data_IF_902810728117
#
_entry.id   IF_902810728117
#
_cell.length_a   1.000
_cell.length_b   1.000
_cell.length_c   1.000
_cell.angle_alpha   90.00
_cell.angle_beta   90.00
_cell.angle_gamma   90.00
#
_symmetry.space_group_name_H-M   'P 1'
#
loop_
_entity.id
_entity.type
_entity.pdbx_description
1 polymer ?
#
# COMPACT_ATOMS: atom_id res chain seq x y z
N UNK A 1 19.91 8.60 7.95
CA UNK A 1 19.40 7.48 9.34
C UNK A 1 20.84 6.29 9.01
N UNK A 2 20.70 5.46 10.30
CA UNK A 2 21.26 4.35 10.25
C UNK A 2 20.34 2.99 9.58
N UNK A 3 19.95 2.69 8.81
CA UNK A 3 19.06 1.96 7.91
C UNK A 3 19.10 0.38 8.60
N UNK A 4 20.81 0.10 8.22
CA UNK A 4 20.64 -1.31 9.35
C UNK A 4 20.63 -1.83 10.85
N UNK A 5 20.31 -0.75 11.28
CA UNK A 5 20.19 -0.31 12.99
C UNK A 5 18.57 -0.31 12.95
N UNK A 6 17.99 0.48 11.86
CA UNK A 6 16.39 0.52 12.19
C UNK A 6 15.62 -0.49 12.23
N UNK A 7 14.41 -0.29 13.38
CA UNK A 7 13.48 -1.00 12.36
C UNK A 7 13.03 -0.94 11.09
N UNK A 8 12.41 -2.31 10.25
CA UNK A 8 12.04 -2.09 9.03
C UNK A 8 10.86 -1.26 8.62
N UNK A 9 9.80 -1.38 9.66
CA UNK A 9 8.50 -0.80 10.27
C UNK A 9 9.25 0.85 10.50
N UNK A 10 9.78 1.51 11.01
CA UNK A 10 10.33 2.89 11.32
C UNK A 10 11.01 3.47 10.14
N UNK A 11 11.55 2.59 9.24
CA UNK A 11 11.80 2.79 7.85
C UNK A 11 11.01 3.20 6.89
N UNK A 12 10.07 2.37 6.41
CA UNK A 12 9.12 2.25 6.36
C UNK A 12 8.29 3.72 6.25
N UNK A 13 7.74 3.54 7.77
CA UNK A 13 6.74 5.19 7.86
C UNK A 13 7.68 6.33 7.80
N UNK A 14 9.26 6.59 7.59
CA UNK A 14 9.91 7.66 7.48
C UNK A 14 10.83 8.29 6.04
N UNK A 15 10.86 6.55 5.30
CA UNK A 15 11.00 7.12 4.23
C UNK A 15 9.97 6.81 2.68
N UNK A 16 9.67 7.50 2.14
CA UNK A 16 8.56 7.48 1.17
C UNK A 16 9.27 6.62 0.10
N UNK A 17 8.50 5.23 -0.49
CA UNK A 17 8.77 4.79 -1.16
C UNK A 17 10.19 3.12 -0.67
N UNK A 18 10.14 3.22 0.56
CA UNK A 18 11.02 2.44 1.49
C UNK A 18 10.07 1.03 0.76
N UNK A 19 8.45 1.18 1.34
CA UNK A 19 7.67 -0.12 1.19
C UNK A 19 7.87 -0.84 -0.05
N UNK A 20 8.13 0.05 -1.15
CA UNK A 20 8.51 -0.58 -2.77
C UNK A 20 9.46 -1.33 -2.62
N UNK A 21 10.52 -0.97 -1.96
CA UNK A 21 11.88 -1.77 -1.96
C UNK A 21 11.98 -2.94 -1.04
N UNK A 22 11.46 -2.77 0.16
CA UNK A 22 10.65 -3.59 1.14
C UNK A 22 10.03 -4.97 0.22
N UNK A 23 9.28 -4.60 -0.26
CA UNK A 23 8.08 -5.68 -1.01
C UNK A 23 8.96 -6.30 -2.28
N UNK A 24 9.90 -5.65 -3.02
CA UNK A 24 10.90 -6.14 -3.95
C UNK A 24 11.76 -7.24 -3.24
N UNK A 25 12.11 -6.81 -2.13
CA UNK A 25 12.86 -8.16 -1.22
C UNK A 25 12.23 -8.99 -0.23
N UNK A 26 11.02 -9.19 -0.16
CA UNK A 26 10.30 -9.91 0.09
C UNK A 26 10.08 -9.24 2.08
N UNK A 27 10.68 -8.41 2.18
CA UNK A 27 10.79 -7.83 3.47
C UNK A 27 9.51 -7.57 4.31
N UNK A 28 8.75 -8.29 5.39
CA UNK A 28 7.59 -7.61 5.84
C UNK A 28 7.85 -6.17 7.03
N UNK A 29 7.46 -5.48 6.22
CA UNK A 29 7.89 -3.99 7.47
C UNK A 29 6.02 -4.04 8.14
N UNK A 30 4.92 -4.69 7.77
CA UNK A 30 3.43 -4.22 7.98
C UNK A 30 4.00 -5.25 9.65
N UNK A 31 3.66 -6.65 9.57
CA UNK A 31 3.90 -7.77 10.84
C UNK A 31 4.95 -7.46 11.45
N UNK A 32 6.10 -7.46 10.77
CA UNK A 32 7.87 -8.07 11.21
C UNK A 32 8.35 -6.60 11.28
N UNK A 33 7.79 -5.47 11.58
CA UNK A 33 7.88 -4.24 11.22
C UNK A 33 9.26 -3.79 12.44
N UNK A 34 8.98 -4.52 13.42
CA UNK A 34 9.88 -4.12 15.13
C UNK A 34 11.19 -4.79 14.87
N UNK A 35 11.57 -5.66 13.63
CA UNK A 35 13.08 -6.38 13.74
C UNK A 35 13.44 -5.15 12.73
N UNK A 36 15.10 -5.27 13.40
CA UNK A 36 15.92 -4.49 12.70
C UNK A 36 16.72 -4.83 11.08
N UNK A 37 16.63 -3.99 10.30
CA UNK A 37 17.23 -4.53 8.57
C UNK A 37 17.81 -5.53 8.84
N UNK A 38 19.10 -5.30 10.07
CA UNK A 38 20.49 -6.37 9.57
C UNK A 38 19.78 -7.76 10.13
N UNK A 39 19.01 -7.44 10.86
CA UNK A 39 18.79 -8.88 11.70
C UNK A 39 17.93 -9.48 10.49
N UNK A 40 16.85 -8.81 9.56
CA UNK A 40 15.53 -9.58 8.81
C UNK A 40 17.07 -10.05 7.14
N UNK A 41 17.54 -9.20 6.81
CA UNK A 41 18.67 -9.36 5.96
C UNK A 41 19.88 -10.49 5.74
N UNK A 42 20.52 -10.50 7.24
CA UNK A 42 20.87 -11.80 7.73
C UNK A 42 19.97 -13.04 7.60
N UNK A 43 18.92 -13.17 8.26
CA UNK A 43 17.75 -13.80 8.38
C UNK A 43 17.49 -15.06 7.47
N UNK A 44 17.35 -14.02 5.93
CA UNK A 44 16.21 -14.13 4.73
C UNK A 44 18.28 -14.27 3.88
N UNK A 45 19.06 -14.19 4.07
CA UNK A 45 20.42 -14.30 3.05
C UNK A 45 20.16 -13.17 1.95
N UNK A 46 19.82 -11.85 1.95
CA UNK A 46 19.72 -10.91 1.67
C UNK A 46 20.70 -10.10 0.99
N UNK A 47 20.76 -9.40 0.21
CA UNK A 47 22.35 -8.50 -0.51
C UNK A 47 22.10 -7.30 0.44
N UNK A 48 22.26 -6.72 1.79
CA UNK A 48 22.40 -5.53 1.90
C UNK A 48 23.07 -4.52 1.18
N UNK A 49 23.99 -4.29 0.76
CA UNK A 49 24.51 -3.48 -0.35
C UNK A 49 23.50 -2.68 -1.61
N UNK A 50 22.92 -3.51 -2.13
CA UNK A 50 21.89 -3.34 -2.95
C UNK A 50 20.28 -3.04 -2.08
N UNK A 51 20.25 -3.49 -1.20
CA UNK A 51 18.66 -2.53 -0.44
C UNK A 51 19.32 -1.54 -0.30
N UNK A 52 20.31 -1.57 0.36
CA UNK A 52 21.20 0.39 0.76
C UNK A 52 21.42 1.05 0.42
N UNK A 53 21.46 1.00 -1.65
CA UNK A 53 21.46 1.61 -2.27
C UNK A 53 20.59 2.19 -3.04
N UNK A 54 19.37 1.25 -2.70
CA UNK A 54 18.10 1.54 -3.34
C UNK A 54 17.44 2.58 -2.31
N UNK A 55 17.40 2.26 -0.64
CA UNK A 55 17.10 3.56 0.35
C UNK A 55 17.45 4.36 -0.19
N UNK A 56 18.93 4.70 0.36
CA UNK A 56 19.42 5.79 -0.49
C UNK A 56 19.33 6.77 -1.09
N UNK A 57 18.86 6.04 -2.71
CA UNK A 57 18.44 6.64 -3.57
C UNK A 57 17.37 7.28 -3.43
N UNK A 58 16.51 6.90 -2.55
CA UNK A 58 15.12 7.25 -2.14
C UNK A 58 14.83 8.75 -1.47
N UNK A 59 16.02 8.91 -0.82
CA UNK A 59 16.31 9.84 0.61
C UNK A 59 16.60 10.92 -0.75
N UNK A 60 17.08 10.95 -1.80
CA UNK A 60 17.99 11.53 -2.70
C UNK A 60 16.85 12.37 -3.74
N UNK A 61 15.39 11.84 -3.65
CA UNK A 61 13.94 11.63 -4.51
C UNK A 61 13.55 13.16 -3.79
N UNK A 62 13.49 14.06 -4.28
CA UNK A 62 12.65 15.08 -4.33
C UNK A 62 11.21 14.75 -4.28
N UNK A 63 10.34 14.07 -5.37
CA UNK A 63 9.22 13.84 -5.46
C UNK A 63 8.54 12.63 -4.63
N UNK A 64 9.81 12.22 -3.66
CA UNK A 64 8.97 11.16 -3.21
C UNK A 64 8.83 12.18 -1.06
N UNK A 65 8.98 13.66 -1.21
CA UNK A 65 9.64 13.85 -0.02
C UNK A 65 8.22 15.10 0.46
N UNK A 66 7.72 15.15 -0.46
CA UNK A 66 6.48 16.04 -0.85
C UNK A 66 5.70 16.05 0.38
N UNK A 67 5.22 15.35 1.56
CA UNK A 67 4.14 15.12 2.34
C UNK A 67 4.60 14.33 3.49
N UNK A 68 4.76 14.76 4.56
CA UNK A 68 4.97 14.50 5.86
C UNK A 68 4.09 13.61 6.72
N UNK A 69 3.91 12.75 6.20
CA UNK A 69 2.69 11.93 6.60
C UNK A 69 2.57 11.36 8.44
N UNK A 70 3.72 11.51 8.77
CA UNK A 70 3.81 11.05 10.15
C UNK A 70 3.28 12.14 10.87
N UNK A 71 3.41 13.59 10.55
CA UNK A 71 3.14 14.80 11.12
C UNK A 71 1.59 15.01 10.91
N UNK A 72 0.97 14.67 9.20
CA UNK A 72 -0.49 14.87 9.12
C UNK A 72 -1.49 14.79 10.11
N UNK A 73 -2.11 16.09 10.35
CA UNK A 73 -3.10 15.41 11.29
C UNK A 73 -4.60 14.80 10.29
N UNK A 74 -4.73 13.72 11.37
CA UNK A 74 -5.36 12.92 11.23
C UNK A 74 -7.15 13.04 10.14
N UNK A 75 -7.57 14.39 10.44
CA UNK A 75 -8.46 14.37 9.59
C UNK A 75 -8.21 14.60 7.71
N UNK A 76 -6.99 15.38 8.28
CA UNK A 76 -6.41 16.03 6.69
C UNK A 76 -5.67 14.58 6.06
N UNK A 77 -5.00 13.60 6.84
CA UNK A 77 -4.64 12.49 6.24
C UNK A 77 -6.14 11.88 5.59
N UNK A 78 -7.20 11.34 6.70
CA UNK A 78 -8.64 11.08 6.09
C UNK A 78 -8.96 11.64 4.77
N UNK A 79 -9.58 12.91 4.53
CA UNK A 79 -9.30 13.61 3.50
C UNK A 79 -8.71 13.55 2.46
N UNK A 80 -7.48 13.49 2.65
CA UNK A 80 -6.47 12.74 1.55
C UNK A 80 -7.02 11.31 0.85
N UNK A 81 -7.14 10.30 1.75
CA UNK A 81 -7.13 8.85 1.12
C UNK A 81 -8.32 8.57 0.67
N UNK A 82 -9.07 9.55 1.14
CA UNK A 82 -10.41 9.38 0.70
C UNK A 82 -11.19 10.60 -0.70
N UNK A 83 -10.61 11.34 -0.59
CA UNK A 83 -9.86 12.24 -2.10
C UNK A 83 -9.31 12.18 -3.50
N UNK A 84 -8.26 11.36 -2.66
CA UNK A 84 -7.19 10.85 -3.77
C UNK A 84 -6.95 9.76 -4.18
N UNK A 85 -7.53 8.69 -3.07
CA UNK A 85 -7.37 7.27 -3.51
C UNK A 85 -8.49 6.45 -3.85
N UNK A 86 -9.77 6.92 -2.71
CA UNK A 86 -11.10 6.00 -2.77
C UNK A 86 -11.62 6.61 -4.09
N UNK A 87 -11.69 7.82 -4.26
CA UNK A 87 -12.38 8.88 -5.67
C UNK A 87 -11.93 7.81 -7.01
N UNK A 88 -10.39 7.99 -6.76
CA UNK A 88 -9.46 7.37 -7.50
C UNK A 88 -10.02 5.95 -8.42
N UNK A 89 -9.93 4.66 -7.17
CA UNK A 89 -9.95 3.98 -7.53
C UNK A 89 -11.78 3.79 -8.19
N UNK A 90 -12.68 4.41 -7.89
CA UNK A 90 -13.96 4.20 -8.42
C UNK A 90 -14.54 4.98 -9.22
N UNK A 91 -13.37 5.73 -9.75
CA UNK A 91 -13.21 6.32 -11.78
C UNK A 91 -12.59 5.25 -12.47
N UNK A 92 -11.64 4.89 -12.33
CA UNK A 92 -10.59 3.84 -12.64
C UNK A 92 -10.91 2.45 -12.80
N UNK A 93 -11.04 1.84 -12.37
CA UNK A 93 -11.88 0.49 -12.03
C UNK A 93 -12.53 0.27 -13.30
N UNK A 94 -13.79 0.68 -12.96
CA UNK A 94 -14.97 0.79 -13.93
C UNK A 94 -14.03 0.86 -15.94
N UNK A 95 -13.34 1.54 -15.79
CA UNK A 95 -12.94 2.29 -17.26
C UNK A 95 -11.76 0.80 -17.25
N UNK A 96 -10.98 0.39 -16.47
CA UNK A 96 -10.28 -0.57 -16.57
C UNK A 96 -11.47 -2.37 -16.99
N UNK A 97 -11.77 -2.32 -16.18
CA UNK A 97 -12.84 -3.38 -16.67
C UNK A 97 -13.67 -3.22 -18.14
N UNK A 98 -13.88 -2.05 -18.35
CA UNK A 98 -14.54 -1.54 -19.68
C UNK A 98 -13.34 -2.25 -20.29
N UNK A 99 -11.99 -1.95 -20.62
CA UNK A 99 -10.83 -2.09 -21.60
C UNK A 99 -10.62 -3.50 -21.43
N UNK A 100 -10.56 -4.44 -20.26
CA UNK A 100 -10.01 -5.68 -20.17
C UNK A 100 -10.92 -6.37 -21.19
N UNK A 101 -12.07 -5.76 -20.99
CA UNK A 101 -13.52 -6.97 -21.49
C UNK A 101 -13.33 -6.56 -22.98
N UNK A 102 -12.46 -5.14 -23.94
CA UNK A 102 -12.56 -5.21 -25.13
C UNK A 102 -11.44 -6.22 -25.09
N UNK A 103 -10.41 -6.19 -24.57
CA UNK A 103 -9.43 -6.71 -25.34
C UNK A 103 -9.39 -8.30 -25.14
N UNK A 104 -10.09 -8.76 -23.80
CA UNK A 104 -10.97 -10.20 -24.21
C UNK A 104 -11.05 -10.41 -25.54
N UNK A 105 -11.94 -9.10 -25.54
CA UNK A 105 -13.21 -9.78 -27.12
C UNK A 105 -12.66 -9.64 -28.33
N UNK A 106 -11.15 -8.36 -28.33
CA UNK A 106 -10.93 -8.16 -29.65
C UNK A 106 -9.75 -9.98 -29.89
N UNK A 107 -9.15 -10.20 -28.78
CA UNK A 107 -7.64 -10.68 -28.97
C UNK A 107 -8.16 -12.03 -27.96
N UNK A 108 -9.31 -12.79 -28.20
CA UNK A 108 -9.74 -13.87 -27.22
C UNK A 108 -9.08 -15.36 -27.96
N UNK A 109 -8.97 -15.34 -29.09
CA UNK A 109 -8.46 -16.43 -30.07
C UNK A 109 -6.88 -16.42 -30.10
N UNK A 110 -6.13 -15.06 -29.26
CA UNK A 110 -4.56 -15.27 -29.05
C UNK A 110 -4.32 -15.85 -27.45
N UNK A 111 -3.18 -17.08 -28.00
CA UNK A 111 -2.69 -17.87 -26.46
C UNK A 111 -1.97 -16.41 -25.49
N UNK A 112 -1.52 -15.52 -25.75
CA UNK A 112 -1.40 -14.95 -24.51
C UNK A 112 -2.13 -13.64 -23.67
N UNK A 113 -3.85 -13.94 -24.88
CA UNK A 113 -5.23 -12.99 -24.03
C UNK A 113 -5.08 -13.46 -23.12
N UNK A 114 -5.06 -12.68 -21.86
CA UNK A 114 -5.47 -12.62 -20.46
C UNK A 114 -6.97 -13.09 -20.35
N UNK A 115 -7.38 -13.65 -20.49
CA UNK A 115 -8.97 -14.29 -20.00
C UNK A 115 -9.12 -14.39 -18.85
N UNK A 116 -10.22 -14.04 -18.31
CA UNK A 116 -10.72 -13.36 -16.66
C UNK A 116 -10.29 -12.36 -16.59
N UNK A 117 -10.13 -11.37 -17.38
CA UNK A 117 -8.96 -10.26 -16.45
C UNK A 117 -10.17 -9.50 -16.17
N UNK A 118 -10.98 -8.94 -16.32
CA UNK A 118 -11.91 -8.19 -16.70
C UNK A 118 -13.07 -8.81 -15.56
N UNK A 119 -13.37 -9.99 -15.23
CA UNK A 119 -13.82 -10.61 -14.59
C UNK A 119 -13.41 -10.29 -13.10
N UNK A 120 -11.95 -10.40 -13.37
CA UNK A 120 -11.09 -10.65 -11.88
C UNK A 120 -11.35 -8.96 -11.12
N UNK A 121 -11.23 -8.14 -12.25
CA UNK A 121 -11.26 -6.37 -11.67
C UNK A 121 -12.37 -6.36 -11.42
N UNK A 122 -13.41 -7.02 -12.16
CA UNK A 122 -14.84 -6.22 -11.38
C UNK A 122 -15.51 -6.58 -9.85
N UNK A 123 -14.64 -8.31 -9.62
CA UNK A 123 -14.71 -8.96 -8.44
C UNK A 123 -13.88 -8.15 -7.54
N UNK A 124 -12.97 -7.51 -8.04
CA UNK A 124 -11.42 -6.43 -6.85
C UNK A 124 -12.42 -5.37 -6.79
N UNK A 125 -13.56 -4.94 -7.73
CA UNK A 125 -13.94 -3.47 -7.75
C UNK A 125 -15.51 -3.80 -6.27
N UNK A 126 -15.57 -5.13 -6.70
CA UNK A 126 -16.97 -4.90 -5.60
C UNK A 126 -16.12 -5.41 -4.07
N UNK A 127 -15.17 -6.11 -3.78
CA UNK A 127 -14.23 -6.05 -2.90
C UNK A 127 -13.68 -4.62 -2.57
N UNK A 128 -12.93 -3.80 -3.22
CA UNK A 128 -12.51 -2.84 -2.77
C UNK A 128 -14.08 -1.77 -2.42
N UNK A 129 -14.55 -1.28 -3.19
CA UNK A 129 -15.75 -0.47 -2.52
C UNK A 129 -16.40 -1.08 -1.23
N UNK A 130 -16.37 -2.14 -0.66
CA UNK A 130 -16.56 -2.72 0.34
C UNK A 130 -15.55 -2.72 1.71
N UNK A 131 -14.61 -2.50 1.33
CA UNK A 131 -13.32 -2.14 2.12
C UNK A 131 -13.35 -0.81 2.07
N UNK A 132 -13.78 0.10 1.30
CA UNK A 132 -13.68 1.72 1.36
C UNK A 132 -15.09 2.15 2.04
N UNK A 133 -16.15 1.67 2.14
CA UNK A 133 -17.14 1.57 2.69
C UNK A 133 -16.84 1.71 4.09
N UNK A 134 -16.57 0.67 4.57
CA UNK A 134 -16.27 0.20 6.45
C UNK A 134 -15.02 1.38 6.83
N UNK A 135 -14.31 1.79 5.86
CA UNK A 135 -13.61 2.78 6.31
C UNK A 135 -14.15 4.27 6.18
N UNK A 136 -15.23 4.51 5.45
CA UNK A 136 -15.40 6.03 5.71
C UNK A 136 -16.61 5.73 6.76
N UNK A 137 -17.16 4.97 6.75
CA UNK A 137 -18.40 5.09 7.79
C UNK A 137 -18.14 4.65 9.06
N UNK A 138 -17.41 3.64 9.39
CA UNK A 138 -16.92 3.28 10.33
C UNK A 138 -15.35 3.72 11.21
N UNK A 139 -14.31 3.33 10.37
CA UNK A 139 -12.76 3.28 10.83
C UNK A 139 -12.28 5.16 10.66
N UNK A 140 -12.88 5.43 9.77
CA UNK A 140 -12.26 6.41 9.60
C UNK A 140 -13.17 8.28 10.67
N UNK A 141 -14.36 7.94 10.38
CA UNK A 141 -15.35 8.67 11.74
C UNK A 141 -14.76 8.26 13.19
N UNK A 142 -14.38 7.35 13.26
CA UNK A 142 -13.27 6.56 14.32
C UNK A 142 -12.32 7.32 15.09
N UNK A 143 -11.54 7.53 14.03
CA UNK A 143 -9.96 8.07 14.17
C UNK A 143 -10.23 9.73 14.29
N UNK A 144 -10.85 10.13 13.25
CA UNK A 144 -11.13 11.57 13.53
C UNK A 144 -11.83 11.72 14.81
N UNK A 145 -13.02 11.07 15.84
CA UNK A 145 -13.27 11.89 16.77
C UNK A 145 -12.55 11.34 17.97
N UNK A 146 -11.40 10.50 17.63
CA UNK A 146 -10.41 10.02 19.26
C UNK A 146 -11.08 8.87 19.54
N UNK A 147 -11.88 7.83 19.08
CA UNK A 147 -12.84 7.20 19.90
C UNK A 147 -12.24 5.91 20.22
N UNK A 148 -11.05 5.34 19.32
CA UNK A 148 -10.42 4.03 18.86
C UNK A 148 -10.32 3.27 20.07
N UNK A 149 -10.17 4.25 21.30
CA UNK A 149 -9.10 3.76 22.85
C UNK A 149 -10.32 2.91 23.41
N UNK A 150 -11.62 3.04 23.23
CA UNK A 150 -12.55 2.51 23.52
C UNK A 150 -13.21 0.98 22.71
N UNK A 151 -13.00 1.05 21.29
CA UNK A 151 -13.20 -0.18 20.76
C UNK A 151 -12.24 -1.22 20.39
N UNK A 152 -12.83 -2.38 21.40
CA UNK A 152 -12.29 -3.76 20.87
C UNK A 152 -12.46 -3.91 19.47
N UNK A 153 -11.36 -3.50 18.52
CA UNK A 153 -11.93 -4.15 17.75
C UNK A 153 -11.17 -5.54 16.87
N UNK A 154 -12.57 -6.22 16.50
CA UNK A 154 -12.23 -7.35 16.01
C UNK A 154 -11.30 -7.39 14.97
N UNK A 155 -9.66 -7.81 15.00
CA UNK A 155 -8.77 -7.47 13.88
C UNK A 155 -9.55 -8.50 13.10
N UNK A 156 -10.04 -8.73 12.21
CA UNK A 156 -10.23 -9.47 11.00
C UNK A 156 -9.31 -8.90 9.68
N UNK A 157 -8.03 -9.70 9.85
CA UNK A 157 -7.26 -9.49 9.12
C UNK A 157 -7.05 -10.02 8.42
N UNK A 158 -7.59 -10.32 7.10
CA UNK A 158 -7.40 -10.95 6.06
C UNK A 158 -6.84 -10.55 4.75
#
# INVERSE_FOLDING_TARGET
MDYLQSPVGSIAAHLSGATSVFQKYGIDFCCGGKQRLADVVSKKQLDAPSILRELIALESNPWLQEKDWLNMPIPDLVHYLVSYYHERHRQQLPELIRLAAKVERVHGDKADCPHGLAALLNDTLEDLEQHMLKEEEVLFPLLVHGRLKQAQMPIYVM
#
